data_IF_816242204163
#
_entry.id   IF_816242204163
#
_cell.length_a   1.000
_cell.length_b   1.000
_cell.length_c   1.000
_cell.angle_alpha   90.00
_cell.angle_beta   90.00
_cell.angle_gamma   90.00
#
_symmetry.space_group_name_H-M   'P 1'
#
loop_
_entity.id
_entity.type
_entity.pdbx_description
1 polymer ?
#
# COMPACT_ATOMS: atom_id res chain seq x y z
N UNK A 1 4.04 13.43 -15.27
CA UNK A 1 3.48 14.37 -15.73
C UNK A 1 2.29 13.59 -16.78
N UNK A 2 1.33 14.03 -16.00
CA UNK A 2 -0.06 13.44 -16.64
C UNK A 2 -0.26 14.13 -17.94
N UNK A 3 0.38 15.26 -18.07
CA UNK A 3 0.04 16.15 -19.89
C UNK A 3 0.77 15.71 -20.73
N UNK A 4 1.75 14.91 -20.30
CA UNK A 4 2.91 14.40 -20.88
C UNK A 4 2.94 13.14 -21.79
N UNK A 5 2.06 12.34 -20.74
CA UNK A 5 1.35 10.93 -20.99
C UNK A 5 0.43 11.45 -22.23
N UNK A 6 -0.85 12.47 -21.82
CA UNK A 6 -2.26 12.26 -22.41
C UNK A 6 -1.59 12.80 -23.61
N UNK A 7 -0.94 13.49 -24.37
CA UNK A 7 -0.18 14.14 -25.60
C UNK A 7 0.39 12.82 -26.09
N UNK A 8 1.28 11.89 -25.44
CA UNK A 8 2.00 10.71 -26.10
C UNK A 8 1.47 9.33 -26.26
N UNK A 9 0.05 9.52 -25.85
CA UNK A 9 -0.82 8.49 -26.17
C UNK A 9 -2.02 9.03 -27.34
N UNK A 10 -2.22 10.30 -27.42
CA UNK A 10 -2.98 11.14 -28.50
C UNK A 10 -1.75 10.93 -29.62
N UNK A 11 -1.04 10.95 -29.70
CA UNK A 11 0.48 11.29 -30.70
C UNK A 11 0.44 10.10 -31.14
N UNK A 12 0.77 8.60 -30.46
CA UNK A 12 1.22 7.52 -30.95
C UNK A 12 -0.25 6.42 -30.12
N UNK A 13 -1.36 6.73 -30.24
CA UNK A 13 -2.17 5.60 -29.94
C UNK A 13 -1.91 3.89 -30.04
N UNK A 14 -1.40 3.96 -30.96
CA UNK A 14 -1.26 2.54 -30.93
C UNK A 14 0.20 1.37 -30.09
N UNK A 15 1.04 2.52 -29.72
CA UNK A 15 1.84 1.89 -28.58
C UNK A 15 1.41 1.38 -27.36
N UNK A 16 0.17 1.82 -27.51
CA UNK A 16 -0.47 1.88 -25.74
C UNK A 16 -1.87 0.96 -25.59
N UNK A 17 -2.11 0.41 -27.17
CA UNK A 17 -3.35 -0.87 -27.14
C UNK A 17 -3.21 -2.13 -27.30
N UNK A 18 -3.32 -2.65 -26.49
CA UNK A 18 -3.47 -4.19 -26.72
C UNK A 18 -4.31 -4.78 -27.53
N UNK A 19 -3.64 -5.65 -28.49
CA UNK A 19 -3.96 -5.92 -29.77
C UNK A 19 -4.54 -7.26 -29.66
N UNK A 20 -5.85 -7.89 -29.97
CA UNK A 20 -5.85 -9.62 -30.05
C UNK A 20 -5.17 -10.27 -30.72
N UNK A 21 -4.65 -11.07 -30.47
CA UNK A 21 -4.26 -12.63 -31.23
C UNK A 21 -4.60 -13.35 -31.16
N UNK A 22 -4.76 -14.30 -32.32
CA UNK A 22 -4.72 -15.96 -32.34
C UNK A 22 -3.76 -16.62 -31.56
N UNK A 23 -4.41 -18.09 -31.56
CA UNK A 23 -4.04 -19.20 -31.06
C UNK A 23 -2.15 -19.29 -31.09
N UNK A 24 -1.91 -18.40 -32.65
CA UNK A 24 -0.37 -18.71 -32.86
C UNK A 24 0.57 -17.81 -32.27
N UNK A 25 -0.36 -16.17 -31.58
CA UNK A 25 0.04 -15.27 -31.14
C UNK A 25 0.36 -14.51 -31.99
N UNK A 26 -0.35 -14.28 -33.55
CA UNK A 26 0.07 -13.35 -34.39
C UNK A 26 -1.36 -11.98 -34.21
N UNK A 27 -1.19 -11.03 -34.32
CA UNK A 27 -2.55 -10.15 -34.48
C UNK A 27 -3.61 -10.42 -35.30
N UNK A 28 -4.71 -10.53 -35.21
CA UNK A 28 -5.49 -10.65 -35.65
C UNK A 28 -6.15 -8.89 -36.27
N UNK A 29 -6.60 -8.83 -37.56
CA UNK A 29 -6.90 -7.61 -38.61
C UNK A 29 -8.14 -7.82 -38.91
N UNK A 30 -8.71 -6.50 -39.44
CA UNK A 30 -9.65 -5.97 -39.36
C UNK A 30 -10.18 -6.57 -41.26
N UNK A 31 -10.98 -5.92 -41.70
CA UNK A 31 -11.34 -6.20 -43.29
C UNK A 31 -10.23 -5.12 -43.96
N UNK A 32 -9.71 -4.09 -43.27
CA UNK A 32 -8.90 -2.94 -43.80
C UNK A 32 -7.42 -3.14 -43.53
N UNK A 33 -6.66 -4.54 -42.99
CA UNK A 33 -5.78 -4.65 -42.81
C UNK A 33 -5.37 -3.79 -41.52
N UNK A 34 -5.80 -3.32 -40.73
CA UNK A 34 -6.01 -2.68 -39.11
C UNK A 34 -6.00 -4.01 -38.06
N UNK A 35 -4.92 -3.48 -37.01
CA UNK A 35 -4.77 -4.66 -35.99
C UNK A 35 -6.41 -4.55 -35.40
N UNK A 36 -6.88 -5.20 -34.80
CA UNK A 36 -8.05 -4.89 -33.52
C UNK A 36 -7.68 -5.15 -32.36
N UNK A 37 -8.31 -4.26 -31.51
CA UNK A 37 -7.99 -4.08 -30.39
C UNK A 37 -8.52 -4.47 -29.47
N UNK A 38 -7.84 -5.15 -28.48
CA UNK A 38 -8.52 -6.23 -27.55
C UNK A 38 -9.46 -5.02 -26.25
N UNK A 39 -10.51 -6.01 -26.19
CA UNK A 39 -12.00 -5.01 -25.64
C UNK A 39 -11.90 -6.24 -24.38
N UNK A 40 -12.13 -5.30 -23.19
CA UNK A 40 -11.72 -6.09 -22.09
C UNK A 40 -13.85 -6.42 -21.48
N UNK A 41 -13.93 -7.48 -21.96
CA UNK A 41 -15.92 -7.73 -21.87
C UNK A 41 -16.35 -7.46 -20.21
N UNK A 42 -15.24 -6.92 -19.59
CA UNK A 42 -16.15 -7.07 -18.36
C UNK A 42 -16.49 -4.94 -18.60
N UNK A 43 -15.51 -4.34 -19.32
CA UNK A 43 -15.67 -2.80 -19.61
C UNK A 43 -15.98 -2.36 -21.07
N UNK A 44 -16.38 -1.47 -21.12
CA UNK A 44 -17.17 -1.01 -22.50
C UNK A 44 -15.95 0.22 -22.78
N UNK A 45 -14.97 0.55 -22.53
CA UNK A 45 -13.96 1.26 -22.68
C UNK A 45 -12.99 0.75 -23.36
N UNK A 46 -12.16 1.51 -24.06
CA UNK A 46 -10.90 0.75 -24.83
C UNK A 46 -9.60 0.44 -23.59
N UNK A 47 -8.49 -0.48 -24.06
CA UNK A 47 -7.54 -0.66 -23.22
C UNK A 47 -6.64 0.72 -22.65
N UNK A 48 -6.92 1.83 -23.73
CA UNK A 48 -6.30 3.37 -24.00
C UNK A 48 -7.30 3.95 -22.85
N UNK A 49 -8.37 3.44 -22.64
CA UNK A 49 -9.26 4.11 -20.98
C UNK A 49 -8.80 3.61 -19.95
N UNK A 50 -8.50 2.47 -19.57
CA UNK A 50 -8.24 1.61 -18.49
C UNK A 50 -6.64 2.22 -18.40
N UNK A 51 -6.35 2.31 -19.19
CA UNK A 51 -4.22 3.02 -19.03
C UNK A 51 -4.40 4.06 -18.66
N UNK A 52 -5.51 5.29 -19.01
CA UNK A 52 -5.86 6.48 -18.69
C UNK A 52 -6.30 6.40 -16.80
N UNK A 53 -6.68 5.66 -16.56
CA UNK A 53 -7.63 5.67 -15.48
C UNK A 53 -6.34 6.04 -13.97
N UNK A 54 -6.92 6.81 -13.13
CA UNK A 54 -5.55 7.29 -12.12
C UNK A 54 -5.65 5.56 -11.20
N UNK A 55 -4.74 5.00 -11.47
CA UNK A 55 -4.65 3.77 -11.17
C UNK A 55 -4.17 3.66 -9.14
N UNK A 56 -4.02 5.05 -8.62
CA UNK A 56 -3.47 4.77 -7.58
C UNK A 56 -4.98 4.79 -6.54
N UNK A 57 -5.83 5.50 -7.35
CA UNK A 57 -7.50 5.79 -6.46
C UNK A 57 -8.12 4.40 -7.33
N UNK A 58 -7.86 3.91 -8.12
CA UNK A 58 -9.18 3.08 -8.84
C UNK A 58 -9.02 2.10 -8.95
N UNK A 59 -7.61 1.40 -8.79
CA UNK A 59 -7.13 0.16 -8.81
C UNK A 59 -7.31 -0.49 -7.10
N UNK A 60 -7.13 -1.84 -7.01
CA UNK A 60 -7.22 -2.69 -5.46
C UNK A 60 -5.84 -3.45 -6.22
N UNK A 61 -4.98 -3.45 -5.02
CA UNK A 61 -3.94 -4.59 -4.61
C UNK A 61 -3.59 -5.16 -3.36
N UNK A 62 -2.84 -6.28 -3.18
CA UNK A 62 -2.54 -6.42 -1.78
C UNK A 62 -1.43 -6.11 -1.25
N UNK A 63 -1.56 -5.31 -0.59
CA UNK A 63 -0.31 -4.49 -0.03
C UNK A 63 1.91 -4.88 -0.09
N UNK A 64 1.44 -6.53 0.35
CA UNK A 64 2.13 -6.80 1.15
C UNK A 64 2.73 -6.41 1.63
N UNK A 65 4.53 -7.09 1.94
CA UNK A 65 5.37 -6.57 3.21
C UNK A 65 5.16 -4.87 3.31
N UNK A 66 4.89 -3.92 2.16
CA UNK A 66 4.89 -2.80 2.76
C UNK A 66 4.13 -2.15 4.15
N UNK A 67 2.78 -3.29 4.22
CA UNK A 67 1.87 -3.36 5.26
C UNK A 67 2.65 -3.78 6.83
N UNK A 68 3.44 -4.44 6.46
CA UNK A 68 4.25 -4.47 7.99
C UNK A 68 4.77 -3.50 8.73
N UNK A 69 4.87 -1.83 8.28
CA UNK A 69 5.04 -0.93 8.78
C UNK A 69 3.86 -0.60 9.50
N UNK A 70 2.33 -0.59 8.89
CA UNK A 70 1.06 -0.24 10.14
C UNK A 70 1.37 -1.37 11.06
N UNK A 71 1.16 -2.40 10.43
CA UNK A 71 1.18 -3.73 11.86
C UNK A 71 2.23 -3.36 12.58
N UNK A 72 3.73 -3.31 12.84
CA UNK A 72 4.44 -2.60 13.73
C UNK A 72 3.68 -1.39 14.49
N UNK A 73 3.47 -0.34 13.41
CA UNK A 73 3.03 0.80 14.20
C UNK A 73 1.73 0.72 14.70
N UNK A 74 0.66 -0.38 14.67
CA UNK A 74 -0.17 -1.04 15.58
C UNK A 74 0.45 -1.56 16.83
N UNK A 75 1.32 -2.67 16.56
CA UNK A 75 2.06 -2.82 17.98
C UNK A 75 2.22 -1.84 18.66
N UNK A 76 3.82 -1.65 18.24
CA UNK A 76 4.03 -0.06 19.48
C UNK A 76 2.75 0.53 19.82
N UNK A 77 1.82 1.50 19.18
CA UNK A 77 1.02 2.08 20.37
C UNK A 77 -0.25 1.35 20.69
N UNK A 78 -0.39 -0.18 20.94
CA UNK A 78 -1.10 -0.51 21.70
C UNK A 78 -0.33 -1.39 22.32
N UNK A 79 1.16 -1.05 23.28
CA UNK A 79 2.01 -1.24 23.79
C UNK A 79 2.45 -3.28 23.82
N UNK A 80 1.75 -3.91 22.41
CA UNK A 80 1.99 -5.19 21.93
C UNK A 80 3.71 -5.30 21.55
N UNK A 81 4.62 -4.58 21.51
CA UNK A 81 5.45 -4.22 21.27
C UNK A 81 6.39 -3.19 21.30
N UNK A 82 7.31 -3.75 21.30
CA UNK A 82 8.35 -2.11 21.28
C UNK A 82 9.66 -2.29 20.29
N UNK A 83 10.50 -1.41 20.14
CA UNK A 83 11.62 -1.08 19.42
C UNK A 83 12.42 -2.76 19.48
N UNK A 84 12.57 -3.25 20.83
CA UNK A 84 13.50 -4.43 21.73
C UNK A 84 12.76 -5.81 21.51
N UNK A 85 11.28 -5.84 21.27
CA UNK A 85 10.61 -6.93 21.58
C UNK A 85 10.65 -7.72 20.30
N UNK A 86 11.46 -9.10 21.02
CA UNK A 86 12.05 -10.15 20.29
C UNK A 86 11.31 -11.14 20.02
N UNK A 87 11.12 -11.83 18.99
CA UNK A 87 10.48 -13.03 18.71
C UNK A 87 11.36 -13.91 17.59
N UNK A 88 11.15 -15.29 17.56
CA UNK A 88 12.02 -16.02 16.92
C UNK A 88 11.32 -16.38 15.43
N UNK A 89 12.22 -16.43 14.67
CA UNK A 89 11.77 -16.93 13.16
C UNK A 89 12.42 -17.66 12.04
N UNK A 90 11.85 -19.43 12.40
CA UNK A 90 12.22 -20.62 12.49
C UNK A 90 12.51 -20.73 10.94
N UNK A 91 11.81 -20.02 10.03
CA UNK A 91 11.66 -19.88 8.89
C UNK A 91 10.28 -20.36 8.63
N UNK A 92 9.37 -21.31 8.67
CA UNK A 92 8.00 -21.71 8.99
C UNK A 92 7.38 -21.30 10.04
N UNK A 93 6.10 -21.50 10.18
CA UNK A 93 5.30 -21.00 11.42
C UNK A 93 3.78 -21.79 11.04
N UNK A 94 3.33 -22.68 12.22
CA UNK A 94 2.24 -23.23 11.94
C UNK A 94 0.83 -22.30 12.35
N UNK A 95 -0.37 -22.29 11.67
CA UNK A 95 -1.31 -21.48 12.22
C UNK A 95 -2.54 -22.15 12.02
N UNK A 96 -3.40 -22.94 12.60
CA UNK A 96 -4.17 -24.04 12.43
C UNK A 96 -4.16 -24.99 11.60
N UNK A 97 -4.29 -24.92 10.31
CA UNK A 97 -4.23 -26.11 8.94
C UNK A 97 -2.95 -25.51 8.20
N UNK A 98 -2.92 -24.68 8.20
CA UNK A 98 -2.40 -23.24 7.69
C UNK A 98 -0.36 -23.18 7.88
N UNK A 99 0.59 -23.41 6.88
CA UNK A 99 2.08 -23.31 7.38
C UNK A 99 2.50 -22.13 6.63
N UNK A 100 2.72 -21.18 7.40
CA UNK A 100 3.32 -19.88 6.53
C UNK A 100 5.23 -19.95 6.46
N UNK A 101 5.75 -19.41 5.51
CA UNK A 101 6.91 -19.29 5.62
C UNK A 101 7.80 -17.87 5.38
N UNK A 102 8.70 -17.22 5.31
CA UNK A 102 9.52 -16.52 4.99
C UNK A 102 9.74 -16.68 3.62
N UNK A 103 10.34 -15.12 2.88
CA UNK A 103 11.10 -15.50 1.98
C UNK A 103 12.42 -16.23 1.72
N UNK A 104 11.85 -17.26 0.24
CA UNK A 104 12.93 -18.42 0.23
C UNK A 104 12.98 -18.80 1.21
N UNK A 105 11.82 -19.33 2.56
CA UNK A 105 11.88 -20.56 3.02
C UNK A 105 13.58 -20.38 4.37
N UNK A 106 14.20 -18.73 4.60
CA UNK A 106 14.70 -18.75 5.84
C UNK A 106 14.22 -18.84 6.89
N UNK A 107 15.21 -19.31 7.71
CA UNK A 107 15.21 -19.19 9.16
C UNK A 107 16.22 -17.93 9.09
N UNK A 108 15.50 -16.67 9.97
CA UNK A 108 16.34 -15.48 10.87
C UNK A 108 16.68 -15.23 12.43
N UNK A 109 16.05 -16.44 13.06
CA UNK A 109 16.49 -16.63 14.43
C UNK A 109 15.92 -15.32 14.92
N UNK A 110 16.12 -15.36 16.71
CA UNK A 110 15.68 -14.32 16.75
C UNK A 110 15.87 -13.09 17.13
N UNK A 111 15.21 -12.10 16.36
CA UNK A 111 15.36 -10.54 16.11
C UNK A 111 14.66 -9.51 17.00
N UNK A 112 14.82 -8.24 16.70
CA UNK A 112 13.57 -7.24 17.46
C UNK A 112 13.21 -6.44 16.62
N UNK A 113 12.16 -5.75 16.45
CA UNK A 113 11.01 -5.27 15.61
C UNK A 113 11.33 -4.56 14.31
N UNK A 114 12.78 -3.59 14.43
CA UNK A 114 13.67 -3.24 13.59
C UNK A 114 14.45 -4.22 12.69
N UNK A 115 15.11 -5.32 13.54
CA UNK A 115 15.46 -6.63 12.39
C UNK A 115 14.08 -6.92 11.77
N UNK A 116 12.89 -6.78 12.37
CA UNK A 116 12.59 -7.91 11.36
C UNK A 116 11.45 -7.34 10.37
N UNK A 117 11.43 -6.09 10.92
CA UNK A 117 11.14 -5.04 9.44
C UNK A 117 12.08 -4.88 8.51
N UNK A 118 13.25 -5.15 8.93
CA UNK A 118 14.43 -5.21 7.58
C UNK A 118 14.42 -5.85 7.12
N UNK A 119 14.08 -7.31 7.38
CA UNK A 119 14.23 -8.60 7.31
C UNK A 119 13.21 -9.01 6.10
N UNK A 120 12.42 -8.22 6.42
CA UNK A 120 10.78 -8.20 5.95
C UNK A 120 10.38 -9.35 6.48
N UNK A 121 10.69 -9.99 7.47
CA UNK A 121 10.25 -11.37 8.59
C UNK A 121 8.83 -11.43 8.36
N UNK A 122 8.19 -12.08 8.18
CA UNK A 122 6.65 -12.78 7.65
C UNK A 122 6.15 -13.49 9.49
N UNK A 123 7.31 -14.08 9.75
CA UNK A 123 6.81 -15.07 10.81
C UNK A 123 6.80 -13.84 11.87
N UNK A 124 7.84 -13.23 11.84
CA UNK A 124 7.61 -12.14 13.41
C UNK A 124 6.62 -11.51 13.16
N UNK A 125 5.97 -11.55 11.69
CA UNK A 125 4.87 -10.19 11.92
C UNK A 125 3.30 -10.90 12.73
N UNK A 126 3.23 -12.64 11.85
CA UNK A 126 2.34 -13.62 11.81
C UNK A 126 2.04 -12.94 13.58
N UNK A 127 3.26 -13.47 14.20
CA UNK A 127 3.31 -13.58 15.38
C UNK A 127 2.91 -12.23 16.34
N UNK A 128 3.46 -11.25 15.59
CA UNK A 128 3.23 -9.69 16.10
C UNK A 128 1.21 -9.82 16.02
N UNK A 129 0.72 -10.13 14.92
CA UNK A 129 -0.52 -9.80 14.36
C UNK A 129 -1.71 -10.54 15.49
N UNK A 130 -1.00 -12.00 15.89
CA UNK A 130 -1.59 -12.89 16.75
C UNK A 130 -1.24 -12.42 18.39
N UNK A 131 -0.70 -11.68 18.44
CA UNK A 131 -0.41 -10.80 20.14
C UNK A 131 -1.18 -9.68 19.87
N UNK A 132 -1.59 -8.91 18.81
CA UNK A 132 -2.38 -7.99 18.65
C UNK A 132 -3.84 -8.31 18.90
N UNK A 133 -4.19 -9.24 18.56
CA UNK A 133 -5.33 -10.24 18.42
C UNK A 133 -6.13 -9.41 17.58
N UNK A 134 -7.49 -10.24 17.10
CA UNK A 134 -8.07 -9.51 15.93
C UNK A 134 -8.90 -8.05 15.80
N UNK A 135 -9.59 -8.02 17.40
CA UNK A 135 -9.87 -6.80 17.55
C UNK A 135 -9.20 -5.90 17.07
N UNK A 136 -8.21 -5.46 17.81
CA UNK A 136 -7.38 -4.52 18.01
C UNK A 136 -6.83 -4.08 16.75
N UNK A 137 -6.61 -5.55 15.97
CA UNK A 137 -5.61 -4.94 14.78
C UNK A 137 -7.01 -4.96 13.83
N UNK A 138 -8.45 -4.98 13.69
CA UNK A 138 -9.26 -4.63 12.74
C UNK A 138 -9.40 -3.01 13.25
N UNK A 139 -9.59 -2.33 14.39
CA UNK A 139 -9.91 -1.35 15.26
C UNK A 139 -8.34 -0.46 14.82
N UNK A 140 -7.73 -0.52 14.46
CA UNK A 140 -6.29 -0.16 14.03
C UNK A 140 -6.55 0.16 12.44
N UNK A 141 -7.07 -0.98 12.25
CA UNK A 141 -7.07 -1.32 10.17
C UNK A 141 -7.76 -0.39 9.76
N UNK A 142 -9.56 0.25 10.55
CA UNK A 142 -10.14 1.21 10.23
C UNK A 142 -9.40 2.66 10.86
N UNK A 143 -9.12 2.20 11.85
CA UNK A 143 -8.38 3.76 12.06
C UNK A 143 -7.25 4.51 11.08
N UNK A 144 -6.72 3.74 10.46
CA UNK A 144 -5.94 3.90 9.32
C UNK A 144 -6.67 4.36 8.05
N UNK A 145 -7.66 4.39 8.20
CA UNK A 145 -8.77 4.63 6.74
C UNK A 145 -8.75 3.26 5.84
N UNK A 146 -8.40 2.49 5.93
CA UNK A 146 -8.50 1.13 4.63
C UNK A 146 -10.10 0.55 4.22
N UNK A 147 -10.65 0.68 5.86
CA UNK A 147 -12.33 0.49 5.10
C UNK A 147 -12.76 1.46 4.49
N UNK A 148 -12.35 2.48 4.30
CA UNK A 148 -13.28 4.06 3.64
C UNK A 148 -12.56 4.70 2.33
N UNK A 149 -13.08 5.42 1.68
CA UNK A 149 -12.16 6.23 1.02
C UNK A 149 -11.40 7.38 1.48
N UNK A 150 -10.15 8.00 1.02
CA UNK A 150 -9.21 8.96 1.22
C UNK A 150 -9.71 10.25 1.37
N UNK A 151 -10.88 10.46 0.12
CA UNK A 151 -11.10 11.43 0.06
C UNK A 151 -10.30 12.78 -0.69
N UNK A 152 -9.39 12.15 -1.34
CA UNK A 152 -8.90 12.90 -2.08
C UNK A 152 -10.07 13.40 -2.82
N UNK A 153 -9.27 15.06 -3.41
CA UNK A 153 -10.31 15.79 -4.22
C UNK A 153 -9.81 15.73 -6.04
N UNK A 154 -9.66 14.44 -6.61
CA UNK A 154 -9.84 13.56 -7.51
C UNK A 154 -11.07 12.85 -7.73
N UNK A 155 -11.72 13.10 -8.98
CA UNK A 155 -12.87 12.21 -9.18
C UNK A 155 -12.26 10.27 -9.54
N UNK A 156 -13.45 9.90 -9.48
CA UNK A 156 -13.45 7.95 -9.43
C UNK A 156 -12.72 7.34 -8.30
N UNK A 157 -12.59 7.82 -7.10
CA UNK A 157 -12.27 7.41 -6.23
C UNK A 157 -12.82 6.04 -5.89
N UNK A 158 -12.68 4.96 -5.60
CA UNK A 158 -12.85 3.54 -5.74
C UNK A 158 -13.33 3.30 -4.21
N UNK A 159 -14.25 2.94 -4.05
CA UNK A 159 -15.27 2.85 -2.79
C UNK A 159 -15.28 1.36 -2.40
N UNK A 160 -14.87 0.49 -3.25
CA UNK A 160 -14.50 -0.79 -3.11
C UNK A 160 -13.27 -1.54 -2.47
N UNK A 161 -13.47 -2.14 -1.24
CA UNK A 161 -12.14 -2.47 -0.66
C UNK A 161 -12.41 -4.02 -0.33
N UNK A 162 -11.27 -4.82 -0.41
CA UNK A 162 -11.36 -6.01 -0.12
C UNK A 162 -10.27 -6.15 1.41
N UNK A 163 -11.36 -6.86 2.19
CA UNK A 163 -10.85 -7.35 3.87
C UNK A 163 -11.84 -7.91 4.76
N UNK A 164 -11.31 -8.45 5.74
CA UNK A 164 -12.36 -8.91 6.54
C UNK A 164 -12.52 -8.27 7.88
N UNK A 165 -13.96 -8.20 7.83
CA UNK A 165 -14.45 -7.80 9.06
C UNK A 165 -13.81 -7.85 10.15
N UNK A 166 -14.39 -7.32 11.31
CA UNK A 166 -13.71 -7.81 13.03
C UNK A 166 -14.20 -9.23 13.20
N UNK A 167 -15.81 -9.41 12.54
CA UNK A 167 -15.76 -11.17 12.94
C UNK A 167 -15.19 -12.24 12.15
N UNK A 168 -15.20 -11.46 10.94
CA UNK A 168 -14.03 -12.46 9.75
C UNK A 168 -13.21 -12.89 10.31
N UNK A 169 -11.74 -11.92 11.13
CA UNK A 169 -11.09 -11.95 11.35
C UNK A 169 -10.53 -13.13 11.84
N UNK A 170 -10.37 -14.43 11.61
CA UNK A 170 -9.70 -15.59 12.05
C UNK A 170 -8.46 -15.71 12.47
N UNK A 171 -7.64 -16.97 12.70
CA UNK A 171 -6.40 -16.55 13.04
C UNK A 171 -5.40 -17.09 11.78
N UNK A 172 -5.97 -17.48 11.13
CA UNK A 172 -5.59 -17.66 9.14
C UNK A 172 -5.57 -16.12 8.66
N UNK A 173 -6.68 -15.42 8.44
CA UNK A 173 -6.82 -13.85 8.11
C UNK A 173 -6.46 -13.39 8.98
N UNK A 174 -6.10 -13.27 10.47
CA UNK A 174 -5.87 -11.87 10.76
C UNK A 174 -3.66 -12.13 10.37
N UNK A 175 -3.19 -13.73 10.73
CA UNK A 175 -1.80 -13.92 10.34
C UNK A 175 -1.60 -13.54 8.77
N UNK A 176 -2.14 -13.72 7.77
CA UNK A 176 -2.39 -13.41 6.37
C UNK A 176 -2.04 -11.75 6.10
N UNK A 177 -3.28 -11.03 6.77
CA UNK A 177 -3.63 -9.85 7.31
C UNK A 177 -1.92 -8.81 7.96
N UNK A 178 -1.90 -9.49 8.57
CA UNK A 178 -0.58 -9.05 9.52
C UNK A 178 0.87 -8.69 8.59
N UNK A 179 0.80 -9.27 7.06
CA UNK A 179 1.57 -8.52 6.64
C UNK A 179 1.45 -8.64 5.13
N UNK A 180 0.28 -8.36 5.05
CA UNK A 180 -0.76 -7.71 4.09
C UNK A 180 -1.05 -8.56 2.32
N UNK A 181 -1.39 -9.93 3.07
CA UNK A 181 -1.52 -10.72 2.06
C UNK A 181 -3.28 -10.54 1.95
N UNK A 182 -3.84 -9.99 2.98
CA UNK A 182 -5.39 -10.60 2.88
C UNK A 182 -6.26 -9.81 2.78
N UNK A 183 -6.04 -8.36 2.40
CA UNK A 183 -6.87 -7.29 2.36
C UNK A 183 -6.26 -6.73 0.60
N UNK A 184 -7.32 -5.70 -0.22
CA UNK A 184 -6.57 -5.61 -1.42
C UNK A 184 -7.17 -4.28 -1.13
N UNK A 185 -6.81 -3.29 -1.13
CA UNK A 185 -6.66 -1.68 -1.06
C UNK A 185 -5.89 -0.95 -2.22
N UNK A 186 -6.43 0.46 -2.08
CA UNK A 186 -5.53 1.40 -3.14
C UNK A 186 -4.32 1.82 -2.84
N UNK A 187 -3.92 1.89 -3.90
CA UNK A 187 -1.90 2.47 -3.40
C UNK A 187 -2.44 4.18 -2.84
N UNK A 188 -3.14 4.68 -2.86
CA UNK A 188 -3.45 6.11 -1.91
C UNK A 188 -3.83 5.89 -0.72
N UNK A 189 -4.70 4.63 0.03
CA UNK A 189 -4.83 4.17 1.12
C UNK A 189 -3.94 4.07 1.68
N UNK A 190 -2.58 3.06 0.85
CA UNK A 190 -1.50 2.30 1.60
C UNK A 190 -0.44 3.69 1.93
N UNK A 191 -0.28 4.51 0.81
CA UNK A 191 0.63 5.67 1.29
C UNK A 191 0.25 6.74 2.49
N UNK A 192 -1.41 6.88 2.57
CA UNK A 192 -1.95 8.15 3.59
C UNK A 192 -1.26 7.16 5.11
N UNK A 193 -1.32 5.70 4.82
CA UNK A 193 -1.37 5.13 6.42
C UNK A 193 0.03 4.90 6.86
N UNK A 194 1.10 4.78 5.83
CA UNK A 194 2.21 5.15 6.14
C UNK A 194 2.53 6.62 6.60
N UNK A 195 2.11 7.31 5.92
CA UNK A 195 2.14 9.00 6.73
C UNK A 195 1.58 9.41 7.65
N UNK A 196 0.77 8.99 8.03
CA UNK A 196 0.11 8.51 9.32
C UNK A 196 0.88 8.18 10.47
N UNK A 197 1.65 6.70 10.15
CA UNK A 197 2.82 6.35 11.10
C UNK A 197 3.89 6.94 10.85
N UNK A 198 4.07 7.94 10.61
CA UNK A 198 5.34 8.73 10.78
C UNK A 198 5.24 10.30 10.64
N UNK A 199 3.75 10.92 10.50
CA UNK A 199 4.35 12.23 10.90
C UNK A 199 3.28 12.67 12.24
N UNK A 200 3.50 12.02 13.44
CA UNK A 200 2.99 12.44 14.78
C UNK A 200 1.40 11.64 14.50
N UNK A 201 1.30 10.09 13.84
CA UNK A 201 0.07 9.66 14.01
C UNK A 201 -0.78 10.36 13.48
N UNK A 202 -1.22 10.92 12.79
CA UNK A 202 -2.33 12.07 12.21
C UNK A 202 -2.71 11.04 10.64
N UNK A 203 -3.74 10.83 10.42
CA UNK A 203 -4.57 10.40 9.03
C UNK A 203 -4.81 11.66 8.81
N UNK A 204 -4.40 12.15 7.66
CA UNK A 204 -4.85 13.41 6.69
C UNK A 204 -5.49 12.95 5.55
N UNK A 205 -6.63 13.92 5.00
CA UNK A 205 -7.10 13.84 3.80
C UNK A 205 -6.18 14.16 2.53
N UNK A 206 -5.83 13.50 1.72
CA UNK A 206 -4.73 13.88 0.44
C UNK A 206 -5.11 14.54 -0.39
N UNK A 207 -4.77 15.69 -1.13
CA UNK A 207 -5.29 17.00 -1.89
C UNK A 207 -3.84 16.60 -3.04
N UNK A 208 -4.64 17.26 -4.21
CA UNK A 208 -3.80 17.57 -5.25
C UNK A 208 -3.50 18.90 -5.40
N UNK A 209 -4.74 19.83 -5.05
CA UNK A 209 -5.41 21.36 -5.87
C UNK A 209 -4.37 21.87 -4.14
N UNK A 210 -3.36 22.71 -4.09
CA UNK A 210 -2.63 23.54 -3.42
C UNK A 210 -3.25 24.54 -2.81
N UNK A 211 -3.74 25.34 -4.46
CA UNK A 211 -4.44 26.71 -3.95
C UNK A 211 -5.12 27.44 -5.47
N UNK A 212 -6.37 27.66 -5.20
CA UNK A 212 -7.22 28.62 -6.48
C UNK A 212 -6.62 30.04 -6.32
N UNK A 213 -6.65 30.19 -7.39
CA UNK A 213 -6.17 32.23 -8.02
C UNK A 213 -7.33 32.42 -8.63
N UNK A 214 -7.76 34.08 -8.91
CA UNK A 214 -8.15 34.45 -9.52
C UNK A 214 -7.37 34.75 -11.24
N UNK A 215 -8.36 35.69 -12.25
CA UNK A 215 -7.53 35.89 -13.55
C UNK A 215 -5.80 36.87 -13.42
N UNK A 216 -5.91 37.38 -12.28
CA UNK A 216 -4.81 38.39 -11.41
C UNK A 216 -3.59 37.56 -10.84
N UNK A 217 -3.99 36.18 -10.51
CA UNK A 217 -3.39 35.71 -9.75
C UNK A 217 -3.30 35.90 -8.10
N UNK A 218 -4.25 36.67 -7.58
CA UNK A 218 -4.70 36.66 -6.45
C UNK A 218 -4.86 35.42 -5.42
N UNK A 219 -4.75 35.07 -4.58
CA UNK A 219 -5.37 33.81 -3.78
C UNK A 219 -6.38 33.99 -3.68
N UNK A 220 -7.25 32.59 -4.29
CA UNK A 220 -8.60 33.01 -3.70
C UNK A 220 -9.37 31.91 -2.74
N UNK A 221 -8.22 30.77 -2.73
CA UNK A 221 -8.79 29.75 -1.97
C UNK A 221 -7.29 28.97 -1.81
N UNK A 222 -6.43 28.70 -0.44
CA UNK A 222 -5.60 28.11 -0.06
C UNK A 222 -6.01 26.28 0.17
N UNK A 223 -5.47 25.64 0.33
CA UNK A 223 -6.29 24.60 0.52
C UNK A 223 -5.03 23.75 1.55
N UNK A 224 -4.92 23.70 3.04
CA UNK A 224 -4.24 23.12 4.01
C UNK A 224 -4.79 21.68 4.19
N UNK A 225 -3.35 21.39 5.54
CA UNK A 225 -3.92 20.08 5.60
C UNK A 225 -5.28 19.79 6.22
N UNK A 226 -5.86 18.69 5.90
CA UNK A 226 -6.80 18.26 6.87
C UNK A 226 -6.81 16.94 7.56
N UNK A 227 -6.87 17.33 8.90
CA UNK A 227 -6.33 15.99 9.57
C UNK A 227 -7.63 15.22 9.65
N UNK A 228 -7.65 14.31 9.44
CA UNK A 228 -9.29 13.63 9.82
C UNK A 228 -9.41 12.93 11.20
N UNK A 229 -8.11 12.12 11.84
CA UNK A 229 -8.05 11.96 13.32
C UNK A 229 -6.57 11.90 13.75
N UNK A 230 -6.07 11.34 14.66
CA UNK A 230 -4.81 10.96 15.20
C UNK A 230 -5.30 9.35 15.73
N UNK A 231 -4.49 8.39 14.96
CA UNK A 231 -4.48 6.89 14.56
C UNK A 231 -3.73 6.22 15.92
N UNK A 232 -2.12 7.23 15.90
CA UNK A 232 -1.34 6.63 17.00
C UNK A 232 -0.94 7.64 17.51
N UNK A 233 -0.33 7.20 18.79
CA UNK A 233 0.47 8.38 19.29
C UNK A 233 1.38 8.92 18.77
N UNK A 234 1.94 10.38 18.95
CA UNK A 234 3.16 10.57 18.50
C UNK A 234 4.53 9.69 19.04
N UNK A 235 4.48 9.49 20.53
CA UNK A 235 5.93 8.27 20.39
C UNK A 235 5.95 7.15 19.65
N UNK A 236 4.99 6.42 19.21
CA UNK A 236 4.91 5.44 18.34
C UNK A 236 5.09 5.90 17.23
N UNK A 237 4.49 7.22 16.85
CA UNK A 237 5.19 7.53 15.23
C UNK A 237 6.68 7.89 15.27
N UNK A 238 7.09 8.26 16.17
CA UNK A 238 8.43 8.46 16.38
C UNK A 238 9.60 7.18 16.45
N UNK A 239 9.38 5.95 17.30
CA UNK A 239 9.15 4.69 17.21
C UNK A 239 9.50 4.48 15.69
N UNK A 240 8.34 4.43 15.24
CA UNK A 240 8.37 3.87 13.80
C UNK A 240 8.69 4.76 12.86
N UNK A 241 9.78 6.00 13.23
CA UNK A 241 10.42 6.56 12.08
C UNK A 241 12.08 6.00 12.47
N UNK A 242 12.15 5.66 14.08
CA UNK A 242 13.55 5.52 14.19
C UNK A 242 13.66 4.20 13.65
N UNK A 243 12.59 3.01 13.79
CA UNK A 243 13.03 1.52 13.06
C UNK A 243 13.20 1.89 11.33
N UNK A 244 12.48 2.68 10.51
CA UNK A 244 12.63 3.01 9.37
C UNK A 244 13.62 3.08 8.68
N UNK A 245 14.15 4.19 9.51
CA UNK A 245 15.84 4.54 9.39
C UNK A 245 17.13 3.84 9.52
N UNK A 246 16.64 3.09 10.51
CA UNK A 246 17.74 1.90 10.75
C UNK A 246 17.43 0.89 9.66
N UNK A 247 16.19 0.81 8.97
CA UNK A 247 16.03 -0.18 7.94
C UNK A 247 16.81 0.12 6.65
N UNK A 248 17.02 1.50 6.55
CA UNK A 248 17.65 2.77 5.50
C UNK A 248 19.29 3.07 5.50
N UNK A 249 19.21 2.96 6.99
CA UNK A 249 20.38 4.02 7.67
C UNK A 249 21.54 3.27 7.12
N UNK A 250 21.63 2.21 6.56
CA UNK A 250 23.18 1.28 6.75
C UNK A 250 23.67 1.13 5.19
N UNK A 251 22.85 1.06 4.65
CA UNK A 251 23.14 1.16 3.00
C UNK A 251 23.17 -0.62 2.45
N UNK A 252 22.90 -1.39 3.41
CA UNK A 252 23.13 -2.64 3.63
C UNK A 252 21.79 -3.42 2.61
N UNK A 253 20.78 -2.63 2.74
CA UNK A 253 19.37 -3.48 1.93
C UNK A 253 19.83 -3.94 0.92
N UNK A 254 20.76 -5.26 1.07
CA UNK A 254 20.82 -6.37 0.14
C UNK A 254 19.40 -7.03 -0.37
N UNK A 255 19.12 -6.50 -1.20
CA UNK A 255 17.12 -7.46 -2.06
C UNK A 255 16.59 -6.34 -2.34
N UNK A 256 17.00 -5.75 -3.90
CA UNK A 256 15.86 -5.16 -4.73
C UNK A 256 16.63 -3.76 -5.23
N UNK A 257 17.64 -3.78 -5.25
CA UNK A 257 18.36 -2.11 -5.81
C UNK A 257 17.88 -0.85 -5.36
N UNK A 258 17.48 -0.54 -4.54
CA UNK A 258 16.74 0.70 -3.86
C UNK A 258 17.57 1.21 -3.09
N UNK A 259 18.31 1.73 -3.55
CA UNK A 259 19.35 3.00 -2.88
C UNK A 259 17.95 4.14 -2.53
N UNK A 260 16.77 3.55 -1.84
CA UNK A 260 16.06 4.53 -1.63
C UNK A 260 16.00 5.36 -0.43
N UNK A 261 17.10 6.29 -0.69
CA UNK A 261 17.06 7.39 -0.02
C UNK A 261 16.13 7.77 0.28
N UNK A 262 15.51 8.01 1.10
CA UNK A 262 14.30 8.65 1.87
C UNK A 262 14.71 9.84 2.71
N UNK A 263 15.02 10.53 1.31
CA UNK A 263 15.42 12.08 1.44
C UNK A 263 14.29 12.83 1.98
N UNK A 264 13.85 13.17 2.87
CA UNK A 264 12.85 14.30 3.45
C UNK A 264 12.44 14.08 5.25
N UNK A 265 13.42 12.54 5.62
CA UNK A 265 13.31 12.69 7.19
C UNK A 265 13.97 13.32 7.80
N UNK A 266 14.41 15.03 7.90
CA UNK A 266 15.42 15.31 8.65
C UNK A 266 14.19 16.15 8.81
#
# INVERSE_FOLDING_TARGET
>A
NLAYVNEQVNAEPEIYTIYKKDANGNYLRDEQGKKIPEEDPDYTGTYRDIQWKNKTITELYYPGSVFKVITAAMGVDSGKATYYTTLNCSGAYGVAKETYHCAGKKAHGVQNLAEALRNSCNIYFIQLGQRLGSSVFYDYFDAFGFTERTGVDLPNETGMMKYYTKSQLGEVELSSSSFGQAMAVTPLQVCTAISAAVNGGYLVTPHVVDKITDQNGNVVEEIGANVRRQVISKSASETIRQIMEYEVGDGTITGGGSNAYVAGYR
#
